data_IF_123731240022
#
_entry.id   IF_123731240022
#
_cell.length_a   1.000
_cell.length_b   1.000
_cell.length_c   1.000
_cell.angle_alpha   90.00
_cell.angle_beta   90.00
_cell.angle_gamma   90.00
#
_symmetry.space_group_name_H-M   'P 1'
#
loop_
_entity.id
_entity.type
_entity.pdbx_description
1 polymer ?
#
# COMPACT_ATOMS: atom_id res chain seq x y z
N UNK A 1 -38.15 -62.18 -20.69
CA UNK A 1 -36.49 -62.10 -20.57
C UNK A 1 -36.08 -61.59 -22.10
N UNK A 2 -35.63 -60.76 -21.90
CA UNK A 2 -34.90 -59.82 -23.15
C UNK A 2 -33.85 -61.27 -23.51
N UNK A 3 -33.77 -61.83 -24.89
CA UNK A 3 -32.69 -62.41 -25.42
C UNK A 3 -31.32 -61.72 -25.03
N UNK A 4 -30.28 -62.47 -24.39
CA UNK A 4 -28.99 -62.16 -24.17
C UNK A 4 -28.03 -61.80 -25.27
N UNK A 5 -28.55 -62.49 -26.18
CA UNK A 5 -28.04 -62.65 -27.46
C UNK A 5 -28.18 -60.75 -28.15
N UNK A 6 -30.11 -60.29 -28.17
CA UNK A 6 -30.34 -58.93 -28.59
C UNK A 6 -29.94 -57.80 -27.57
N UNK A 7 -29.39 -58.27 -26.09
CA UNK A 7 -28.56 -56.98 -25.69
C UNK A 7 -27.06 -56.95 -25.86
N UNK A 8 -26.66 -58.34 -25.64
CA UNK A 8 -25.32 -57.99 -26.51
C UNK A 8 -25.26 -56.98 -27.84
N UNK A 9 -25.97 -57.76 -29.11
CA UNK A 9 -25.84 -57.37 -30.17
C UNK A 9 -25.83 -55.43 -29.88
N UNK A 10 -27.22 -54.86 -29.01
CA UNK A 10 -27.27 -53.58 -28.77
C UNK A 10 -25.89 -52.85 -28.17
N UNK A 11 -25.60 -53.29 -27.45
CA UNK A 11 -24.45 -52.57 -26.82
C UNK A 11 -23.19 -53.04 -27.61
N UNK A 12 -22.77 -54.11 -28.47
CA UNK A 12 -21.93 -53.64 -29.35
C UNK A 12 -22.24 -52.35 -30.54
N UNK A 13 -23.84 -52.45 -30.86
CA UNK A 13 -23.99 -51.29 -31.84
C UNK A 13 -23.97 -50.01 -30.65
N UNK A 14 -24.23 -49.50 -29.69
CA UNK A 14 -24.25 -48.54 -29.32
C UNK A 14 -22.36 -48.46 -29.19
N UNK A 15 -21.26 -49.13 -28.80
CA UNK A 15 -20.06 -49.37 -28.69
C UNK A 15 -19.60 -48.80 -30.21
N UNK A 16 -19.81 -49.18 -31.36
CA UNK A 16 -19.85 -48.86 -32.60
C UNK A 16 -20.16 -47.64 -33.12
N UNK A 17 -21.43 -47.04 -32.57
CA UNK A 17 -21.94 -45.93 -33.09
C UNK A 17 -20.67 -44.50 -32.00
N UNK A 18 -20.69 -44.62 -31.29
CA UNK A 18 -19.60 -44.24 -30.07
C UNK A 18 -18.08 -44.43 -30.72
N UNK A 19 -17.79 -44.94 -30.80
CA UNK A 19 -16.90 -44.77 -32.10
C UNK A 19 -16.75 -44.35 -33.30
N UNK A 20 -17.83 -44.40 -34.16
CA UNK A 20 -17.89 -43.59 -35.11
C UNK A 20 -18.13 -42.01 -35.06
N UNK A 21 -19.12 -41.56 -33.88
CA UNK A 21 -19.56 -40.42 -33.55
C UNK A 21 -17.86 -39.27 -33.01
N UNK A 22 -16.97 -40.34 -32.31
CA UNK A 22 -15.60 -40.06 -31.89
C UNK A 22 -15.07 -39.58 -33.03
N UNK A 23 -14.73 -40.73 -34.50
CA UNK A 23 -14.12 -40.59 -35.55
C UNK A 23 -14.37 -39.57 -36.07
N UNK A 24 -16.08 -39.12 -36.20
CA UNK A 24 -16.48 -37.87 -37.29
C UNK A 24 -16.10 -36.78 -36.13
N UNK A 25 -16.25 -36.65 -35.15
CA UNK A 25 -15.00 -35.03 -34.59
C UNK A 25 -14.11 -34.92 -34.74
N UNK A 26 -13.13 -35.78 -35.36
CA UNK A 26 -11.61 -35.63 -35.48
C UNK A 26 -11.48 -35.34 -36.73
N UNK A 27 -13.12 -35.67 -37.80
CA UNK A 27 -12.78 -35.20 -39.00
C UNK A 27 -13.91 -35.35 -39.73
N UNK A 28 -14.84 -34.22 -39.47
CA UNK A 28 -16.35 -33.94 -39.79
C UNK A 28 -16.57 -34.53 -41.12
N UNK A 29 -15.51 -34.74 -42.38
CA UNK A 29 -15.93 -35.44 -43.54
C UNK A 29 -16.58 -36.92 -43.67
N UNK A 30 -16.81 -37.48 -42.09
CA UNK A 30 -16.50 -38.82 -42.20
C UNK A 30 -18.04 -39.08 -41.80
N UNK A 31 -19.20 -39.81 -42.11
CA UNK A 31 -20.07 -40.41 -41.71
C UNK A 31 -20.03 -41.26 -39.98
N UNK A 32 -21.40 -40.84 -39.61
CA UNK A 32 -21.59 -41.89 -38.02
C UNK A 32 -21.54 -43.14 -38.88
N UNK A 33 -22.51 -43.38 -39.64
CA UNK A 33 -22.74 -44.52 -40.32
C UNK A 33 -21.94 -45.05 -41.24
N UNK A 34 -21.00 -45.94 -40.69
CA UNK A 34 -19.51 -45.95 -41.24
C UNK A 34 -19.84 -47.80 -40.96
N UNK A 35 -18.86 -48.01 -41.94
CA UNK A 35 -18.92 -50.24 -42.61
C UNK A 35 -19.02 -50.60 -40.78
N UNK A 36 -18.70 -50.29 -39.63
CA UNK A 36 -18.18 -51.34 -38.01
C UNK A 36 -20.55 -50.93 -38.23
N UNK A 37 -20.56 -50.23 -37.98
CA UNK A 37 -22.57 -49.84 -37.59
C UNK A 37 -22.68 -50.34 -38.79
N UNK A 38 -22.64 -50.41 -39.74
CA UNK A 38 -23.90 -51.17 -40.71
C UNK A 38 -23.25 -52.72 -40.57
N UNK A 39 -22.07 -53.00 -40.00
CA UNK A 39 -21.86 -54.59 -39.86
C UNK A 39 -22.97 -55.19 -38.62
N UNK A 40 -22.91 -54.03 -37.36
CA UNK A 40 -23.69 -54.14 -36.22
C UNK A 40 -25.24 -54.42 -36.44
N UNK A 41 -25.45 -53.29 -37.25
CA UNK A 41 -27.32 -53.41 -37.47
C UNK A 41 -27.79 -54.81 -38.40
N UNK A 42 -26.51 -55.33 -39.52
CA UNK A 42 -26.96 -56.40 -40.13
C UNK A 42 -27.51 -57.66 -39.02
N UNK A 43 -26.74 -57.89 -37.75
CA UNK A 43 -26.66 -58.63 -36.90
C UNK A 43 -28.18 -58.65 -36.58
N UNK A 44 -29.23 -57.47 -36.47
CA UNK A 44 -30.65 -57.28 -36.33
C UNK A 44 -31.54 -57.46 -37.18
N UNK A 45 -31.31 -57.72 -38.53
CA UNK A 45 -31.85 -58.26 -39.15
C UNK A 45 -31.86 -60.08 -39.21
N UNK A 46 -31.10 -60.52 -38.63
CA UNK A 46 -30.56 -62.18 -38.42
C UNK A 46 -31.56 -61.98 -37.11
N UNK A 47 -31.97 -61.33 -36.35
CA UNK A 47 -32.58 -61.35 -35.09
C UNK A 47 -34.48 -61.04 -35.30
N UNK A 48 -34.94 -60.57 -36.53
CA UNK A 48 -35.99 -60.47 -36.82
C UNK A 48 -36.71 -59.46 -36.85
N UNK A 49 -35.99 -58.06 -36.77
CA UNK A 49 -36.38 -56.89 -36.41
C UNK A 49 -36.70 -56.34 -37.85
N UNK A 50 -37.71 -55.61 -38.03
CA UNK A 50 -37.90 -54.66 -39.19
C UNK A 50 -37.02 -53.60 -39.19
N UNK A 51 -37.03 -53.14 -40.83
CA UNK A 51 -36.33 -52.51 -41.29
C UNK A 51 -36.53 -50.88 -40.31
N UNK A 52 -37.90 -50.63 -40.48
CA UNK A 52 -38.66 -49.16 -39.54
C UNK A 52 -38.37 -49.44 -38.12
N UNK A 53 -38.07 -50.20 -37.57
CA UNK A 53 -37.73 -50.58 -35.42
C UNK A 53 -36.39 -50.42 -35.69
N UNK A 54 -35.34 -50.49 -36.55
CA UNK A 54 -34.00 -50.67 -36.91
C UNK A 54 -33.57 -49.38 -37.02
N UNK A 55 -33.88 -48.42 -37.84
CA UNK A 55 -34.15 -46.92 -38.17
C UNK A 55 -34.31 -45.96 -36.75
N UNK A 56 -35.71 -46.25 -36.27
CA UNK A 56 -35.79 -46.14 -35.01
C UNK A 56 -34.95 -45.77 -34.03
N UNK A 57 -34.70 -47.19 -33.72
CA UNK A 57 -33.37 -47.59 -32.58
C UNK A 57 -31.78 -47.09 -32.91
N UNK A 58 -31.58 -46.86 -34.43
CA UNK A 58 -30.49 -46.11 -34.84
C UNK A 58 -29.97 -44.52 -34.76
N UNK A 59 -31.59 -44.17 -34.87
CA UNK A 59 -31.56 -42.48 -34.51
C UNK A 59 -31.55 -42.28 -32.83
N UNK A 60 -32.43 -42.85 -32.41
CA UNK A 60 -32.55 -42.19 -30.66
C UNK A 60 -31.22 -42.60 -30.35
N UNK A 61 -30.35 -43.93 -30.89
CA UNK A 61 -28.85 -44.50 -30.12
C UNK A 61 -27.89 -43.24 -30.53
N UNK A 62 -27.97 -42.66 -31.55
CA UNK A 62 -26.91 -41.38 -32.60
C UNK A 62 -27.45 -39.97 -31.61
N UNK A 63 -28.55 -40.10 -31.29
CA UNK A 63 -29.14 -38.41 -30.83
C UNK A 63 -28.89 -38.60 -29.22
N UNK A 64 -28.89 -39.83 -28.15
CA UNK A 64 -28.88 -40.16 -26.93
C UNK A 64 -27.11 -39.51 -26.83
N UNK A 65 -26.19 -40.45 -27.69
CA UNK A 65 -24.96 -40.54 -27.64
C UNK A 65 -24.10 -38.91 -27.61
N UNK A 66 -24.43 -38.33 -28.93
CA UNK A 66 -24.63 -37.01 -28.88
C UNK A 66 -25.06 -36.13 -28.37
N UNK A 67 -25.85 -36.06 -28.08
CA UNK A 67 -26.09 -35.28 -26.47
C UNK A 67 -25.88 -35.29 -25.16
N UNK A 68 -25.06 -36.66 -24.88
CA UNK A 68 -24.54 -36.93 -23.84
C UNK A 68 -23.27 -36.43 -23.92
N UNK A 69 -22.48 -36.16 -24.92
CA UNK A 69 -21.21 -36.13 -25.41
C UNK A 69 -21.08 -34.46 -25.13
N UNK A 70 -22.11 -33.43 -25.90
CA UNK A 70 -22.32 -32.15 -25.90
C UNK A 70 -22.43 -31.87 -24.21
N UNK A 71 -23.11 -32.63 -23.54
CA UNK A 71 -23.57 -32.33 -22.30
C UNK A 71 -22.19 -32.02 -21.17
N UNK A 72 -21.31 -33.52 -21.59
CA UNK A 72 -19.90 -33.50 -21.00
C UNK A 72 -18.97 -32.68 -21.45
N UNK A 73 -19.21 -31.93 -22.76
CA UNK A 73 -17.75 -31.23 -23.45
C UNK A 73 -18.07 -30.09 -22.67
N UNK A 74 -19.50 -29.48 -22.54
CA UNK A 74 -19.85 -28.18 -21.85
C UNK A 74 -20.02 -28.06 -20.21
N UNK A 75 -19.90 -29.75 -19.81
CA UNK A 75 -19.53 -29.93 -18.37
C UNK A 75 -18.02 -29.29 -18.26
N UNK A 76 -16.95 -30.29 -19.10
CA UNK A 76 -15.71 -29.50 -19.07
C UNK A 76 -14.87 -28.50 -18.71
N UNK A 77 -15.58 -27.66 -20.10
CA UNK A 77 -15.33 -26.60 -20.50
C UNK A 77 -15.69 -25.41 -19.08
N UNK A 78 -16.92 -25.75 -18.74
CA UNK A 78 -17.18 -24.78 -17.16
C UNK A 78 -16.33 -24.89 -16.20
N UNK A 79 -16.21 -26.49 -15.74
CA UNK A 79 -14.73 -26.52 -14.62
C UNK A 79 -13.93 -25.99 -14.90
N UNK A 80 -13.03 -25.84 -16.49
CA UNK A 80 -11.95 -25.03 -16.48
C UNK A 80 -11.97 -23.72 -16.50
N UNK A 81 -13.23 -22.67 -17.00
CA UNK A 81 -13.40 -21.52 -16.73
C UNK A 81 -13.56 -21.55 -15.22
N UNK A 82 -13.94 -22.32 -14.45
CA UNK A 82 -14.07 -22.03 -12.63
C UNK A 82 -13.04 -22.06 -12.38
N UNK A 83 -12.13 -23.33 -12.50
CA UNK A 83 -10.67 -22.76 -12.11
C UNK A 83 -9.93 -21.87 -12.34
N UNK A 84 -10.07 -21.59 -13.86
CA UNK A 84 -9.64 -19.86 -14.03
C UNK A 84 -10.22 -18.97 -13.28
N UNK A 85 -11.73 -18.86 -13.02
CA UNK A 85 -11.87 -17.76 -12.07
C UNK A 85 -11.59 -17.57 -10.70
N UNK A 86 -11.46 -19.16 -9.84
CA UNK A 86 -10.73 -19.31 -8.68
C UNK A 86 -9.54 -18.80 -8.46
N UNK A 87 -8.69 -19.06 -9.92
CA UNK A 87 -7.43 -18.51 -9.74
C UNK A 87 -7.01 -16.97 -9.75
N UNK A 88 -8.01 -16.59 -10.48
CA UNK A 88 -8.14 -14.80 -10.52
C UNK A 88 -8.72 -14.64 -9.21
N UNK A 89 -9.53 -14.91 -8.56
CA UNK A 89 -9.94 -14.07 -7.13
C UNK A 89 -8.57 -14.75 -6.44
N UNK A 90 -8.07 -15.67 -6.47
CA UNK A 90 -6.89 -15.92 -5.55
C UNK A 90 -5.78 -14.67 -5.87
N UNK A 91 -5.58 -14.77 -7.37
CA UNK A 91 -4.18 -13.28 -7.49
C UNK A 91 -5.19 -11.98 -6.73
N UNK A 92 -6.35 -11.93 -6.53
CA UNK A 92 -7.05 -10.71 -5.68
C UNK A 92 -7.05 -10.27 -4.85
N UNK A 93 -7.18 -11.47 -4.20
CA UNK A 93 -6.75 -11.43 -2.99
C UNK A 93 -5.51 -11.01 -2.29
N UNK A 94 -4.50 -11.93 -3.35
CA UNK A 94 -3.20 -11.23 -2.73
C UNK A 94 -2.75 -10.24 -3.02
N UNK A 95 -3.03 -9.39 -3.77
CA UNK A 95 -3.04 -7.81 -4.34
C UNK A 95 -3.78 -6.66 -3.29
N UNK A 96 -4.94 -7.07 -2.55
CA UNK A 96 -5.10 -6.54 -1.83
C UNK A 96 -4.46 -6.82 -0.65
N UNK A 97 -4.18 -8.12 -0.32
CA UNK A 97 -3.01 -8.07 1.45
C UNK A 97 -1.50 -7.06 0.82
N UNK A 98 -1.23 -7.28 -0.26
CA UNK A 98 -0.19 -6.24 -0.76
C UNK A 98 -0.79 -5.02 -0.36
N UNK A 99 -1.71 -4.20 -0.92
CA UNK A 99 -2.14 -3.06 -0.41
C UNK A 99 -2.09 -2.50 1.23
N UNK A 100 -2.67 -3.77 1.68
CA UNK A 100 -2.60 -3.42 3.01
C UNK A 100 -1.63 -3.47 3.95
N UNK A 101 -0.24 -4.09 3.68
CA UNK A 101 1.19 -3.83 3.85
C UNK A 101 1.48 -2.68 3.56
N UNK A 102 1.45 -2.05 2.45
CA UNK A 102 1.76 -0.37 1.90
C UNK A 102 0.52 0.32 2.75
N UNK A 103 -0.10 -0.30 3.17
CA UNK A 103 -1.39 1.29 3.62
C UNK A 103 -0.64 1.31 5.08
N UNK A 104 -0.28 0.76 5.84
CA UNK A 104 0.32 0.10 7.17
C UNK A 104 1.49 0.67 7.30
N UNK A 105 2.72 0.48 6.44
CA UNK A 105 4.01 1.09 6.57
C UNK A 105 3.70 2.91 5.73
N UNK A 106 2.88 3.23 5.41
CA UNK A 106 2.65 4.42 5.01
C UNK A 106 2.32 5.02 6.29
N UNK A 107 1.05 4.29 6.77
CA UNK A 107 0.89 5.19 8.27
C UNK A 107 1.47 5.28 9.30
N UNK A 108 2.71 4.06 9.39
CA UNK A 108 3.75 4.00 10.47
C UNK A 108 4.68 4.83 10.20
N UNK A 109 5.09 5.42 8.71
CA UNK A 109 6.09 6.12 8.37
C UNK A 109 5.74 7.57 8.40
N UNK A 110 4.02 8.41 8.18
CA UNK A 110 3.45 9.48 8.79
C UNK A 110 3.32 9.68 10.52
N UNK A 111 3.87 8.21 10.51
CA UNK A 111 3.22 8.36 13.10
C UNK A 111 4.65 8.91 13.00
N UNK A 112 5.98 7.81 12.46
CA UNK A 112 7.30 9.46 13.02
C UNK A 112 7.24 10.41 12.29
N UNK A 113 7.04 10.53 11.10
CA UNK A 113 6.99 12.56 10.80
C UNK A 113 6.64 13.51 11.20
N UNK A 114 5.27 12.83 11.87
CA UNK A 114 4.29 13.42 12.64
C UNK A 114 5.20 13.82 14.00
N UNK A 115 5.86 13.01 14.71
CA UNK A 115 6.62 13.04 15.66
C UNK A 115 7.49 14.17 15.76
N UNK A 116 8.33 14.02 14.87
CA UNK A 116 9.49 14.58 14.21
C UNK A 116 9.58 15.85 14.27
N UNK A 117 8.06 15.97 13.03
CA UNK A 117 7.94 17.80 13.51
C UNK A 117 7.40 18.37 14.84
N UNK A 118 6.51 17.65 15.69
CA UNK A 118 6.04 17.72 16.66
C UNK A 118 7.36 18.57 17.79
N UNK A 119 8.28 17.32 17.81
CA UNK A 119 9.57 17.78 18.26
C UNK A 119 10.11 19.16 17.69
N UNK A 120 10.05 19.21 16.65
CA UNK A 120 10.92 20.38 15.69
C UNK A 120 9.93 21.46 16.66
N UNK A 121 8.38 21.80 16.25
CA UNK A 121 7.93 22.79 16.81
C UNK A 121 7.77 23.06 18.02
N UNK A 122 7.96 22.28 19.17
CA UNK A 122 8.34 22.48 20.35
C UNK A 122 9.64 23.31 20.80
N UNK A 123 10.47 22.71 20.15
CA UNK A 123 12.03 22.83 20.31
C UNK A 123 12.34 24.05 20.17
N UNK A 124 11.76 24.89 18.65
CA UNK A 124 12.01 25.91 17.71
C UNK A 124 11.74 27.07 18.21
N UNK A 125 10.48 27.37 18.66
CA UNK A 125 10.81 28.67 19.74
C UNK A 125 11.65 29.03 20.94
N UNK A 126 11.90 27.73 21.69
CA UNK A 126 12.91 27.55 22.41
C UNK A 126 14.38 28.29 21.82
N UNK A 127 15.02 27.67 20.49
CA UNK A 127 16.07 27.89 20.26
C UNK A 127 16.00 29.65 20.00
N UNK A 128 14.95 29.73 19.12
CA UNK A 128 14.67 31.37 18.82
C UNK A 128 15.08 32.14 19.40
N UNK A 129 13.98 32.42 20.50
CA UNK A 129 14.12 32.84 21.73
C UNK A 129 15.76 32.65 22.76
N UNK A 130 16.31 32.11 22.50
CA UNK A 130 17.92 31.70 23.07
C UNK A 130 18.49 32.52 22.23
N UNK A 131 18.33 31.87 21.16
CA UNK A 131 19.29 33.11 19.75
C UNK A 131 19.17 34.30 19.99
N UNK A 132 18.05 34.97 19.91
CA UNK A 132 17.61 36.50 20.17
C UNK A 132 17.96 36.78 21.70
N UNK A 133 18.21 36.21 22.99
CA UNK A 133 18.59 36.24 24.37
C UNK A 133 20.08 36.79 23.80
N UNK A 134 20.54 35.82 23.71
CA UNK A 134 22.15 35.57 23.46
C UNK A 134 22.96 36.90 22.77
N UNK A 135 21.61 37.46 21.35
CA UNK A 135 21.67 38.16 20.47
C UNK A 135 21.95 40.13 21.73
N UNK A 136 20.72 39.91 22.35
CA UNK A 136 21.06 40.68 22.98
C UNK A 136 21.94 40.98 24.42
N UNK A 137 22.65 40.16 24.56
CA UNK A 137 23.69 40.37 25.49
C UNK A 137 25.02 41.04 24.81
N UNK A 138 25.05 40.48 23.43
CA UNK A 138 26.47 40.88 22.87
C UNK A 138 26.03 42.18 22.36
N UNK A 139 24.75 42.77 22.24
CA UNK A 139 24.67 44.45 22.01
C UNK A 139 25.18 45.57 23.30
N UNK A 140 24.85 44.87 24.14
CA UNK A 140 25.32 45.45 25.42
C UNK A 140 26.52 45.65 25.80
N UNK A 141 27.24 44.36 25.60
CA UNK A 141 29.00 43.79 26.11
C UNK A 141 29.76 44.78 25.96
N UNK A 142 29.94 45.74 24.99
CA UNK A 142 31.02 46.76 25.05
C UNK A 142 30.97 47.80 26.17
N UNK A 143 29.19 48.49 26.36
CA UNK A 143 28.72 48.55 27.49
C UNK A 143 29.10 48.19 28.65
N UNK A 144 28.57 47.29 28.95
CA UNK A 144 29.20 46.76 30.01
C UNK A 144 30.32 46.50 30.38
N UNK A 145 31.63 46.01 29.60
CA UNK A 145 32.76 45.76 30.36
C UNK A 145 33.52 47.72 30.30
N UNK A 146 33.26 48.29 29.79
CA UNK A 146 33.72 49.78 29.93
C UNK A 146 32.90 50.14 31.16
N UNK A 147 31.95 49.90 31.99
CA UNK A 147 31.56 50.30 32.86
C UNK A 147 31.65 49.72 34.34
N UNK A 148 32.71 47.82 33.93
CA UNK A 148 33.48 47.11 35.01
C UNK A 148 34.31 48.01 34.50
N UNK A 149 35.42 48.21 33.89
CA UNK A 149 36.89 48.99 33.77
C UNK A 149 36.54 50.52 34.55
N UNK A 150 35.75 51.27 33.84
CA UNK A 150 35.72 52.40 34.96
C UNK A 150 35.48 52.48 36.35
N UNK A 151 34.19 51.28 36.45
CA UNK A 151 34.28 51.12 38.51
C UNK A 151 35.96 50.43 38.92
N UNK A 152 36.48 49.49 38.28
CA UNK A 152 37.53 49.07 38.71
C UNK A 152 38.78 49.60 39.24
N UNK A 153 39.02 50.52 38.33
CA UNK A 153 39.86 51.72 38.03
C UNK A 153 40.09 52.78 39.22
N UNK A 154 39.00 52.83 40.33
CA UNK A 154 39.11 53.42 40.95
C UNK A 154 38.17 53.01 42.49
N UNK A 155 38.31 53.66 43.45
CA UNK A 155 37.56 53.40 44.79
C UNK A 155 36.46 54.11 45.10
N UNK A 156 35.21 53.37 45.26
CA UNK A 156 33.86 54.17 44.94
C UNK A 156 33.30 54.32 46.94
N UNK A 157 32.97 55.16 46.79
CA UNK A 157 32.07 54.50 48.51
C UNK A 157 30.68 53.73 48.38
N UNK A 158 30.09 53.59 47.29
CA UNK A 158 28.95 52.60 47.03
C UNK A 158 29.05 52.60 45.53
N UNK A 159 28.28 51.36 45.03
CA UNK A 159 28.11 50.77 43.75
C UNK A 159 27.21 51.49 43.05
N UNK A 160 26.19 52.28 43.58
CA UNK A 160 25.39 53.49 43.34
C UNK A 160 25.95 54.55 42.96
N UNK A 161 26.74 54.70 44.16
CA UNK A 161 27.99 56.51 43.99
C UNK A 161 28.60 56.13 42.22
N UNK A 162 29.22 54.53 42.33
CA UNK A 162 29.98 54.59 40.73
C UNK A 162 29.00 54.71 39.68
N UNK A 163 27.88 54.01 39.68
CA UNK A 163 26.96 54.26 38.73
C UNK A 163 26.51 55.71 38.17
N UNK A 164 26.57 56.28 39.11
CA UNK A 164 25.80 57.64 38.70
C UNK A 164 26.98 58.34 38.13
N UNK A 165 28.49 58.55 38.72
CA UNK A 165 29.76 59.00 38.39
C UNK A 165 29.99 58.75 37.11
N UNK A 166 30.14 57.02 36.80
CA UNK A 166 30.29 57.48 35.14
C UNK A 166 29.27 56.88 34.22
N UNK A 167 28.25 57.24 34.42
CA UNK A 167 26.80 57.83 33.50
C UNK A 167 26.92 58.43 32.16
N UNK A 168 27.81 59.52 32.66
CA UNK A 168 28.07 60.89 31.15
C UNK A 168 29.00 59.81 30.49
N UNK A 169 30.42 59.08 31.05
CA UNK A 169 31.10 58.85 29.83
C UNK A 169 30.47 57.23 28.95
N UNK A 170 29.28 56.15 30.15
CA UNK A 170 28.76 55.32 29.17
C UNK A 170 27.56 55.62 28.27
N UNK A 171 27.14 56.80 28.65
CA UNK A 171 25.79 57.45 27.69
C UNK A 171 26.70 57.87 26.48
N UNK A 172 27.71 58.65 26.72
CA UNK A 172 28.44 59.29 25.25
C UNK A 172 29.29 57.76 24.67
N UNK A 173 29.85 56.91 24.76
CA UNK A 173 30.02 55.35 24.31
C UNK A 173 28.77 54.61 23.57
N UNK A 174 27.63 54.61 24.14
CA UNK A 174 26.32 54.83 23.51
C UNK A 174 25.84 55.14 22.45
N UNK A 175 26.35 56.42 22.61
CA UNK A 175 25.82 57.35 21.35
C UNK A 175 27.32 57.00 20.16
N UNK A 176 28.22 56.50 20.61
CA UNK A 176 28.99 56.35 19.69
C UNK A 176 28.62 54.72 18.96
N UNK A 177 28.72 53.80 19.73
CA UNK A 177 28.48 52.32 19.42
C UNK A 177 26.62 52.13 19.26
N UNK A 178 26.25 53.42 18.96
CA UNK A 178 24.78 53.34 18.63
C UNK A 178 23.89 52.12 19.41
N UNK A 179 24.05 52.09 20.39
CA UNK A 179 23.11 51.38 21.55
C UNK A 179 22.63 52.14 22.52
N UNK A 180 21.24 52.47 22.70
CA UNK A 180 20.98 53.49 23.48
C UNK A 180 20.78 52.08 24.71
N UNK A 181 20.92 52.95 25.77
CA UNK A 181 20.82 52.22 26.87
C UNK A 181 18.93 52.13 27.41
N UNK A 182 18.04 51.41 27.97
CA UNK A 182 16.77 51.17 28.22
C UNK A 182 16.58 51.88 29.19
N UNK A 183 15.53 52.43 30.19
CA UNK A 183 14.95 53.10 30.88
C UNK A 183 15.01 54.28 30.78
N UNK A 184 14.28 54.73 32.03
CA UNK A 184 14.40 56.51 32.41
C UNK A 184 15.49 56.83 33.33
N UNK A 185 16.10 56.39 33.71
CA UNK A 185 17.36 56.70 34.44
C UNK A 185 18.54 55.57 33.77
N UNK A 186 19.42 55.77 33.46
CA UNK A 186 20.62 55.01 32.15
C UNK A 186 21.12 54.55 33.39
N UNK A 187 21.68 55.32 34.66
CA UNK A 187 22.65 54.80 35.75
C UNK A 187 22.03 53.56 36.32
N UNK A 188 20.63 53.59 36.53
CA UNK A 188 20.09 52.04 37.07
C UNK A 188 20.39 50.81 36.51
N UNK A 189 20.81 50.87 35.48
CA UNK A 189 21.27 49.77 34.09
C UNK A 189 22.93 49.96 34.55
N UNK A 190 24.05 50.72 34.50
CA UNK A 190 24.70 50.58 34.73
C UNK A 190 25.24 49.70 36.50
N UNK A 191 24.18 50.54 37.34
CA UNK A 191 24.06 49.79 38.45
C UNK A 191 24.17 48.61 38.40
N UNK A 192 23.27 47.97 37.51
CA UNK A 192 22.72 46.28 37.94
C UNK A 192 23.99 45.60 37.15
N UNK A 193 24.58 45.96 35.92
CA UNK A 193 25.57 45.51 35.83
C UNK A 193 26.93 45.14 36.77
N UNK A 194 27.61 46.29 37.70
CA UNK A 194 28.30 46.27 38.73
C UNK A 194 28.28 45.88 39.54
N UNK A 195 26.43 45.38 40.02
CA UNK A 195 25.78 45.02 41.15
C UNK A 195 26.23 43.24 40.26
N UNK A 196 25.77 43.02 39.34
CA UNK A 196 26.19 41.44 39.11
C UNK A 196 27.58 40.72 38.49
N UNK A 197 28.24 41.84 38.28
CA UNK A 197 30.20 41.59 38.60
C UNK A 197 30.40 41.15 39.77
N UNK A 198 29.73 41.83 40.57
CA UNK A 198 30.41 41.94 42.12
C UNK A 198 29.49 41.20 42.85
N UNK A 199 28.71 40.15 42.50
CA UNK A 199 28.25 39.13 43.10
C UNK A 199 28.86 37.72 42.38
N UNK A 200 29.19 37.58 41.34
CA UNK A 200 30.02 36.76 40.99
C UNK A 200 31.35 36.79 41.63
#
# INVERSE_FOLDING_TARGET
>A
MINENKRKAFEDLKSAIGRSISDRYKNEQLSIINFDVINKISNFSELGMNSKDLLSMLIEVIVELEAAKLAVDASQRLSVNFDAFIKTNHEAEKAADGLIGVATEGLYSLGEVTKTLRVALDSQPKELASKGGKGKKKKYEVLFQRSIELYESREWKSKRAAARAIESEIIALSAQVGVRLAGDQEWETIYNWIRKHTKR
#
